data_IF_417043556722
#
_entry.id   IF_417043556722
#
_cell.length_a   1.000
_cell.length_b   1.000
_cell.length_c   1.000
_cell.angle_alpha   90.00
_cell.angle_beta   90.00
_cell.angle_gamma   90.00
#
_symmetry.space_group_name_H-M   'P 1'
#
loop_
_entity.id
_entity.type
_entity.pdbx_description
1 polymer ?
#
# COMPACT_ATOMS: atom_id res chain seq x y z
N UNK A 1 37.77 27.70 -8.26
CA UNK A 1 37.82 28.81 -7.30
C UNK A 1 37.18 29.99 -6.92
N UNK A 2 36.65 29.84 -5.84
CA UNK A 2 35.82 31.01 -5.25
C UNK A 2 36.02 31.76 -4.69
N UNK A 3 37.46 31.93 -4.68
CA UNK A 3 38.29 32.35 -4.01
C UNK A 3 39.69 32.86 -4.63
N UNK A 4 40.76 34.59 -4.46
CA UNK A 4 42.22 34.29 -4.91
C UNK A 4 42.89 33.55 -3.25
N UNK A 5 43.93 32.23 -4.12
CA UNK A 5 44.29 31.64 -3.08
C UNK A 5 45.96 31.41 -4.00
N UNK A 6 47.15 30.61 -3.54
CA UNK A 6 48.52 30.60 -3.82
C UNK A 6 48.30 29.34 -4.28
N UNK A 7 47.66 28.45 -4.53
CA UNK A 7 46.89 27.28 -4.91
C UNK A 7 47.75 27.56 -6.37
N UNK A 8 48.97 26.16 -7.12
CA UNK A 8 49.40 26.11 -8.64
C UNK A 8 47.95 25.42 -9.05
N UNK A 9 46.97 24.73 -8.43
CA UNK A 9 46.34 23.91 -9.14
C UNK A 9 44.78 23.85 -8.62
N UNK A 10 43.55 23.89 -9.06
CA UNK A 10 42.22 23.87 -9.05
C UNK A 10 41.77 23.03 -8.42
N UNK A 11 40.97 23.31 -7.54
CA UNK A 11 40.16 21.84 -6.70
C UNK A 11 39.08 21.63 -7.76
N UNK A 12 39.25 20.00 -7.33
CA UNK A 12 38.45 19.15 -8.21
C UNK A 12 36.50 19.70 -8.01
N UNK A 13 35.60 19.79 -8.81
CA UNK A 13 34.59 20.08 -8.82
C UNK A 13 33.96 19.41 -7.79
N UNK A 14 32.69 19.53 -6.94
CA UNK A 14 31.84 18.74 -6.08
C UNK A 14 31.11 18.28 -7.81
N UNK A 15 30.91 16.73 -7.17
CA UNK A 15 30.00 15.50 -7.41
C UNK A 15 28.66 15.82 -7.04
N UNK A 16 27.35 16.26 -7.54
CA UNK A 16 25.92 15.60 -6.95
C UNK A 16 25.82 13.89 -7.42
N UNK A 17 25.64 13.01 -6.04
CA UNK A 17 25.57 11.84 -5.97
C UNK A 17 24.46 11.33 -5.90
N UNK A 18 23.69 11.12 -7.41
CA UNK A 18 22.73 10.58 -7.26
C UNK A 18 22.16 9.32 -6.37
N UNK A 19 22.83 8.45 -5.71
CA UNK A 19 22.54 7.72 -4.70
C UNK A 19 22.74 8.17 -3.34
N UNK A 20 22.70 9.23 -3.18
CA UNK A 20 22.39 10.36 -2.51
C UNK A 20 21.13 11.18 -2.50
N UNK A 21 20.56 10.80 -3.64
CA UNK A 21 19.16 11.44 -3.97
C UNK A 21 19.38 13.09 -4.45
N UNK A 22 20.66 13.48 -5.06
CA UNK A 22 21.20 14.61 -5.12
C UNK A 22 21.08 14.61 -6.85
N UNK A 23 20.94 15.88 -7.57
CA UNK A 23 21.34 16.20 -9.07
C UNK A 23 21.97 17.61 -8.97
N UNK A 24 22.76 17.93 -9.88
CA UNK A 24 23.63 19.00 -10.69
C UNK A 24 22.80 20.37 -11.00
N UNK A 25 21.70 21.07 -9.91
CA UNK A 25 21.60 22.12 -10.62
C UNK A 25 22.36 23.13 -11.21
N UNK A 26 23.40 23.30 -10.67
CA UNK A 26 24.11 24.09 -11.71
C UNK A 26 25.83 23.24 -11.13
N UNK A 27 26.32 23.77 -12.78
CA UNK A 27 27.73 23.29 -13.00
C UNK A 27 28.65 23.69 -12.43
N UNK A 28 29.65 23.26 -11.93
CA UNK A 28 30.52 24.23 -11.46
C UNK A 28 31.34 25.01 -12.78
N UNK A 29 32.17 26.24 -12.47
CA UNK A 29 33.04 26.69 -13.37
C UNK A 29 34.14 26.80 -12.81
N UNK A 30 35.25 27.44 -13.70
CA UNK A 30 36.33 28.21 -13.35
C UNK A 30 36.70 29.03 -11.92
N UNK A 31 34.90 29.49 -11.29
CA UNK A 31 35.21 30.55 -9.65
C UNK A 31 34.26 29.26 -9.06
N UNK A 32 33.19 28.92 -9.60
CA UNK A 32 31.93 28.41 -8.80
C UNK A 32 32.21 26.88 -9.10
N UNK A 33 31.69 26.81 -7.48
CA UNK A 33 31.80 24.54 -7.39
C UNK A 33 30.12 24.60 -8.03
N UNK A 34 30.13 23.33 -8.35
CA UNK A 34 28.77 22.78 -8.70
C UNK A 34 27.49 22.70 -7.73
N UNK A 35 26.67 22.92 -7.68
CA UNK A 35 25.26 23.44 -6.75
C UNK A 35 24.48 21.79 -6.71
N UNK A 36 24.17 21.26 -6.09
CA UNK A 36 23.26 20.22 -5.82
C UNK A 36 21.77 20.70 -5.06
N UNK A 37 21.03 19.65 -5.98
CA UNK A 37 19.60 20.05 -5.56
C UNK A 37 19.22 18.34 -5.34
N UNK A 38 18.07 18.26 -5.06
CA UNK A 38 16.96 17.07 -4.68
C UNK A 38 16.42 16.24 -5.67
N UNK A 39 16.34 15.06 -6.15
CA UNK A 39 15.64 14.80 -7.12
C UNK A 39 14.30 14.32 -6.69
N UNK A 40 13.95 14.11 -7.54
CA UNK A 40 12.26 13.38 -7.75
C UNK A 40 11.70 12.55 -6.53
N UNK A 41 11.22 12.48 -5.68
CA UNK A 41 10.71 11.45 -4.66
C UNK A 41 11.51 11.69 -3.43
N UNK A 42 12.10 12.53 -2.99
CA UNK A 42 13.12 12.38 -2.05
C UNK A 42 12.84 14.07 -1.35
N UNK A 43 13.48 14.01 -0.38
CA UNK A 43 13.31 15.36 0.27
C UNK A 43 15.08 15.88 1.04
N UNK A 44 15.29 17.02 1.21
CA UNK A 44 16.56 17.40 1.38
C UNK A 44 17.33 17.26 3.13
N UNK A 45 18.04 16.23 3.81
CA UNK A 45 18.24 16.15 5.17
C UNK A 45 19.60 16.99 5.56
N UNK A 46 20.29 17.54 4.73
CA UNK A 46 21.68 18.19 4.73
C UNK A 46 21.78 19.53 3.87
N UNK A 47 20.56 20.85 4.20
CA UNK A 47 20.77 21.71 3.87
C UNK A 47 21.68 23.10 4.40
N UNK A 48 22.17 23.25 2.90
CA UNK A 48 23.04 24.52 3.18
C UNK A 48 22.57 26.09 2.77
N UNK A 49 22.33 26.64 4.11
CA UNK A 49 21.69 28.11 3.29
C UNK A 49 20.75 28.32 2.48
N UNK A 50 19.27 27.52 2.31
CA UNK A 50 18.47 27.34 1.72
C UNK A 50 18.37 27.04 0.76
N UNK A 51 19.92 27.20 -0.05
CA UNK A 51 20.46 26.85 -1.58
C UNK A 51 20.50 25.21 -1.77
N UNK A 52 21.54 24.89 -1.28
CA UNK A 52 21.88 23.51 -1.97
C UNK A 52 21.71 22.33 -1.07
N UNK A 53 21.82 21.28 -1.15
CA UNK A 53 21.46 20.29 -0.53
C UNK A 53 22.70 19.17 -0.64
N UNK A 54 23.37 18.69 0.42
CA UNK A 54 24.30 17.97 0.26
C UNK A 54 24.07 16.45 0.47
N UNK A 55 22.84 15.97 1.31
CA UNK A 55 22.42 14.56 1.58
C UNK A 55 20.82 14.41 1.48
N UNK A 56 20.32 13.80 0.42
CA UNK A 56 18.67 13.73 0.80
C UNK A 56 18.51 12.23 0.94
N UNK A 57 17.06 12.41 1.25
CA UNK A 57 16.62 10.59 1.35
C UNK A 57 15.26 10.59 0.91
N UNK A 58 14.99 9.45 0.28
CA UNK A 58 13.36 9.11 -0.56
C UNK A 58 12.79 9.73 0.36
N UNK A 59 11.40 9.59 -0.22
CA UNK A 59 10.46 10.45 0.60
C UNK A 59 9.50 8.66 1.89
N UNK A 60 9.35 8.88 2.05
CA UNK A 60 8.25 7.99 3.61
C UNK A 60 7.12 7.46 2.31
N UNK A 61 6.90 6.08 1.79
CA UNK A 61 5.75 5.44 1.45
C UNK A 61 5.12 5.25 3.07
N UNK A 62 3.49 4.96 2.55
CA UNK A 62 2.83 5.47 3.63
C UNK A 62 2.06 3.60 3.72
N UNK A 63 1.96 3.43 5.03
CA UNK A 63 1.44 2.19 5.47
C UNK A 63 0.16 1.41 4.84
N UNK A 64 0.11 0.15 4.77
CA UNK A 64 -1.30 0.28 4.60
C UNK A 64 -1.86 0.74 6.11
N UNK A 65 -3.31 1.18 5.37
CA UNK A 65 -4.26 1.62 6.61
C UNK A 65 -4.04 2.98 7.23
N UNK A 66 -3.16 3.89 6.31
CA UNK A 66 -3.00 5.04 6.15
C UNK A 66 -3.31 5.58 5.18
N UNK A 67 -3.50 7.12 4.87
CA UNK A 67 -3.38 7.66 3.49
C UNK A 67 -2.18 8.56 3.68
N UNK A 68 -1.85 9.68 2.70
CA UNK A 68 -1.02 10.55 2.29
C UNK A 68 -1.67 11.71 2.59
N UNK A 69 -1.60 12.11 4.25
CA UNK A 69 -1.93 13.69 4.21
C UNK A 69 -1.40 15.02 3.61
N UNK A 70 -0.26 14.96 3.77
CA UNK A 70 0.62 15.74 2.95
C UNK A 70 1.49 15.01 2.18
N UNK A 71 2.22 15.50 0.86
CA UNK A 71 2.37 15.31 -0.02
C UNK A 71 3.95 15.29 0.67
N UNK A 72 5.33 14.78 0.33
CA UNK A 72 6.64 15.04 0.67
C UNK A 72 7.23 16.28 -0.67
N UNK A 73 7.69 17.05 -0.02
CA UNK A 73 8.61 18.13 -1.05
C UNK A 73 10.06 17.75 -1.36
N UNK A 74 10.48 19.20 -1.46
CA UNK A 74 12.11 19.05 -1.55
C UNK A 74 12.68 19.60 -0.25
N UNK A 75 11.96 19.93 0.58
CA UNK A 75 12.51 20.02 2.23
C UNK A 75 12.14 18.95 3.09
N UNK A 76 10.83 18.79 2.83
CA UNK A 76 9.75 17.56 4.07
C UNK A 76 9.53 16.61 3.39
N UNK A 77 9.50 15.17 4.91
CA UNK A 77 8.86 14.02 3.87
C UNK A 77 7.99 14.06 3.87
N UNK A 78 7.01 12.77 3.34
CA UNK A 78 5.31 12.45 3.35
C UNK A 78 4.91 12.65 4.68
N UNK A 79 4.19 13.01 5.16
CA UNK A 79 3.30 12.85 6.35
C UNK A 79 2.53 12.18 6.06
N UNK A 80 1.78 10.97 6.78
CA UNK A 80 0.78 10.07 6.65
C UNK A 80 -0.01 10.03 8.01
N UNK A 81 -1.44 9.62 7.35
CA UNK A 81 -2.01 9.70 8.79
C UNK A 81 -3.03 8.21 8.91
N UNK A 82 -3.89 7.78 9.72
CA UNK A 82 -4.78 6.63 9.67
C UNK A 82 -5.87 7.03 8.97
N UNK A 83 -6.44 5.57 8.27
CA UNK A 83 -7.64 5.75 7.52
C UNK A 83 -9.26 6.04 8.58
N UNK A 84 -9.77 7.36 8.38
CA UNK A 84 -11.19 7.41 9.03
C UNK A 84 -11.87 6.06 9.41
N UNK A 85 -12.23 6.00 10.85
CA UNK A 85 -13.04 4.74 10.93
C UNK A 85 -14.52 4.38 9.54
N UNK A 86 -14.66 3.42 9.21
CA UNK A 86 -15.45 2.70 8.08
C UNK A 86 -14.71 2.90 6.66
N UNK A 87 -13.91 3.26 6.72
CA UNK A 87 -12.59 3.19 5.57
C UNK A 87 -11.44 2.73 5.56
N UNK A 88 -10.88 1.93 4.23
CA UNK A 88 -9.56 1.47 4.07
C UNK A 88 -8.56 2.05 3.12
N UNK A 89 -7.75 1.47 2.98
CA UNK A 89 -6.40 1.66 2.52
C UNK A 89 -5.46 0.60 1.86
N UNK A 90 -5.10 -0.01 0.82
CA UNK A 90 -4.37 -0.74 0.98
C UNK A 90 -2.80 -0.83 0.74
N UNK A 91 -2.48 0.61 -0.17
CA UNK A 91 -0.95 0.59 -0.28
C UNK A 91 -0.84 1.93 0.24
N UNK A 92 -1.63 2.48 1.20
CA UNK A 92 -1.71 3.98 1.86
C UNK A 92 -1.84 4.87 1.33
N UNK A 93 -1.76 4.85 -0.11
CA UNK A 93 -2.03 6.34 -0.80
C UNK A 93 -3.34 7.39 -0.29
N UNK A 94 -4.58 6.16 0.01
CA UNK A 94 -5.79 7.25 -0.21
C UNK A 94 -6.76 5.85 0.56
N UNK A 95 -8.07 6.59 1.35
CA UNK A 95 -8.54 5.91 2.27
C UNK A 95 -9.94 5.58 1.27
N UNK A 96 -10.27 4.81 0.50
CA UNK A 96 -11.94 4.33 0.36
C UNK A 96 -12.64 3.81 1.46
N UNK A 97 -13.74 4.17 1.12
CA UNK A 97 -14.94 3.94 2.07
C UNK A 97 -15.31 2.21 2.08
N UNK A 98 -15.45 1.43 3.11
CA UNK A 98 -15.98 0.05 2.88
C UNK A 98 -16.58 0.34 1.81
N UNK A 99 -16.90 -1.00 1.50
CA UNK A 99 -18.37 -1.62 1.00
C UNK A 99 -19.75 -1.49 1.63
N UNK A 100 -20.97 -1.32 1.31
CA UNK A 100 -22.08 -1.21 2.36
C UNK A 100 -22.55 -2.32 1.10
N UNK A 101 -23.33 -3.92 1.59
CA UNK A 101 -23.69 -4.78 0.77
C UNK A 101 -25.09 -4.56 0.58
N UNK A 102 -25.60 -4.84 -0.83
CA UNK A 102 -26.76 -4.62 -1.26
C UNK A 102 -27.63 -5.22 -0.52
N UNK A 103 -29.37 -5.31 -0.63
CA UNK A 103 -30.54 -5.68 -0.18
C UNK A 103 -30.07 -7.46 -0.31
N UNK A 104 -29.84 -7.66 -1.51
CA UNK A 104 -29.68 -9.22 -1.67
C UNK A 104 -28.31 -9.87 -1.23
N UNK A 105 -27.42 -9.34 -0.54
CA UNK A 105 -26.47 -9.71 -0.12
C UNK A 105 -26.27 -9.42 1.43
N UNK A 106 -25.11 -10.45 2.11
CA UNK A 106 -24.67 -10.18 3.66
C UNK A 106 -23.29 -10.38 3.47
N UNK A 107 -22.90 -9.13 4.47
CA UNK A 107 -21.66 -8.83 4.86
C UNK A 107 -20.76 -10.43 5.13
N UNK A 108 -20.04 -10.99 4.31
CA UNK A 108 -19.18 -12.54 4.65
C UNK A 108 -18.25 -12.48 5.76
N UNK A 109 -17.32 -10.66 5.11
CA UNK A 109 -16.13 -10.53 6.43
C UNK A 109 -15.91 -9.22 6.08
N UNK A 110 -16.22 -8.45 7.80
CA UNK A 110 -15.92 -7.25 7.79
C UNK A 110 -14.90 -6.29 7.20
N UNK A 111 -14.94 -5.16 6.50
CA UNK A 111 -13.86 -4.45 6.54
C UNK A 111 -12.97 -3.95 7.38
N UNK A 112 -11.78 -3.36 7.29
CA UNK A 112 -10.87 -3.00 8.53
C UNK A 112 -9.67 -1.94 7.77
N UNK A 113 -9.28 -1.81 8.37
CA UNK A 113 -8.19 -0.70 7.54
C UNK A 113 -7.81 -0.55 6.62
N UNK A 114 -6.96 -2.24 5.67
CA UNK A 114 -6.22 -2.72 5.17
C UNK A 114 -7.13 -3.33 4.18
N UNK A 115 -8.11 -3.78 4.37
CA UNK A 115 -9.26 -4.44 3.28
C UNK A 115 -10.59 -3.86 3.10
N UNK A 116 -11.27 -3.95 2.33
CA UNK A 116 -12.52 -3.70 1.95
C UNK A 116 -13.72 -4.64 2.89
N UNK A 117 -14.88 -4.81 3.29
CA UNK A 117 -16.08 -5.04 3.25
C UNK A 117 -16.12 -6.24 2.05
N UNK A 118 -16.59 -7.66 2.40
CA UNK A 118 -16.76 -8.66 1.12
C UNK A 118 -17.75 -9.13 1.66
N UNK A 119 -18.98 -8.90 0.37
CA UNK A 119 -20.36 -9.20 0.69
C UNK A 119 -20.45 -10.14 -0.22
N UNK A 120 -21.14 -11.37 0.38
CA UNK A 120 -22.03 -12.42 -0.44
C UNK A 120 -22.92 -12.57 -0.65
N UNK A 121 -23.60 -13.64 -1.41
CA UNK A 121 -24.73 -13.76 -2.24
C UNK A 121 -25.64 -14.06 -0.35
N UNK A 122 -26.76 -13.51 -0.25
CA UNK A 122 -27.82 -14.25 0.51
C UNK A 122 -28.07 -15.64 0.74
N UNK A 123 -27.64 -16.82 1.16
CA UNK A 123 -27.94 -17.86 0.51
C UNK A 123 -28.89 -18.20 1.57
N UNK A 124 -30.26 -18.10 0.48
CA UNK A 124 -31.69 -18.60 0.43
C UNK A 124 -31.05 -20.49 0.49
N UNK A 125 -30.97 -21.12 1.43
CA UNK A 125 -31.05 -22.53 1.67
C UNK A 125 -32.03 -22.93 1.10
N UNK A 126 -31.25 -23.48 -0.34
CA UNK A 126 -32.48 -24.07 -1.41
C UNK A 126 -31.73 -25.03 -1.65
N UNK A 127 -32.48 -26.23 -0.88
CA UNK A 127 -32.58 -27.26 -0.68
C UNK A 127 -31.06 -28.10 -1.11
N UNK A 128 -31.18 -29.48 0.16
CA UNK A 128 -31.17 -30.97 0.17
C UNK A 128 -32.44 -31.37 -0.32
N UNK A 129 -32.58 -31.53 -1.20
CA UNK A 129 -33.98 -32.22 -1.91
C UNK A 129 -33.68 -33.88 -1.98
N UNK A 130 -33.97 -33.99 -0.75
CA UNK A 130 -34.15 -35.54 -0.36
C UNK A 130 -35.73 -34.83 0.30
N UNK A 131 -37.06 -35.55 -0.67
CA UNK A 131 -38.41 -35.85 0.09
C UNK A 131 -38.11 -36.76 1.01
N UNK A 132 -38.22 -36.02 2.52
CA UNK A 132 -38.39 -37.21 3.47
C UNK A 132 -39.20 -38.72 3.10
N UNK A 133 -40.34 -38.54 2.46
CA UNK A 133 -40.32 -39.83 1.90
C UNK A 133 -39.57 -40.50 1.38
N UNK A 134 -38.62 -40.18 0.23
CA UNK A 134 -37.64 -40.80 -0.64
C UNK A 134 -36.64 -41.37 0.24
N UNK A 135 -36.32 -40.50 1.19
CA UNK A 135 -35.58 -41.26 2.51
C UNK A 135 -36.12 -42.37 3.14
N UNK A 136 -37.10 -42.29 3.75
CA UNK A 136 -38.06 -43.43 4.28
C UNK A 136 -38.14 -44.35 3.33
N UNK A 137 -38.81 -44.51 2.23
CA UNK A 137 -38.76 -45.40 0.84
C UNK A 137 -37.31 -45.97 1.16
N UNK A 138 -36.23 -45.56 0.76
CA UNK A 138 -34.96 -46.22 0.87
C UNK A 138 -34.82 -47.12 2.28
N UNK A 139 -34.85 -46.68 2.81
CA UNK A 139 -35.15 -47.44 4.93
C UNK A 139 -35.46 -48.36 4.72
N UNK A 140 -36.90 -48.58 4.17
CA UNK A 140 -37.71 -49.47 4.04
C UNK A 140 -37.62 -50.46 3.15
N UNK A 141 -37.42 -50.78 1.92
CA UNK A 141 -36.05 -51.40 1.34
C UNK A 141 -35.03 -51.89 1.74
N UNK A 142 -34.00 -51.04 2.16
CA UNK A 142 -32.96 -51.99 2.97
C UNK A 142 -33.42 -52.67 3.88
N UNK A 143 -33.99 -52.44 4.75
CA UNK A 143 -34.87 -53.41 6.28
C UNK A 143 -35.10 -54.55 5.56
N UNK A 144 -36.09 -54.94 4.67
CA UNK A 144 -36.89 -55.95 4.21
C UNK A 144 -36.04 -56.72 3.30
N UNK A 145 -34.98 -56.32 2.83
CA UNK A 145 -33.87 -56.96 2.00
C UNK A 145 -33.05 -57.13 2.97
N UNK A 146 -32.39 -57.11 4.38
CA UNK A 146 -31.93 -57.39 5.35
C UNK A 146 -32.70 -58.52 5.99
N UNK A 147 -33.84 -58.15 6.57
CA UNK A 147 -34.89 -59.22 6.70
C UNK A 147 -35.11 -60.48 6.03
N UNK A 148 -34.60 -60.52 4.73
CA UNK A 148 -35.20 -61.66 4.01
C UNK A 148 -33.96 -62.26 4.00
N UNK A 149 -32.79 -61.44 4.22
CA UNK A 149 -31.44 -62.26 3.86
C UNK A 149 -31.04 -63.00 5.16
N UNK A 150 -31.43 -62.62 6.36
CA UNK A 150 -31.40 -63.18 7.57
C UNK A 150 -32.12 -64.39 7.82
N UNK A 151 -33.26 -64.71 6.86
CA UNK A 151 -34.04 -65.74 6.56
C UNK A 151 -33.79 -66.34 6.11
N UNK A 152 -32.73 -66.41 4.75
CA UNK A 152 -32.44 -67.32 3.48
C UNK A 152 -31.37 -68.12 4.41
#
# INVERSE_FOLDING_TARGET
>A
MNQPNRLTKCFPCSSCDQGRGLFAKQNCTSTSDTVCDVIAGHFCTDLIEDEECRSARRHSDCEPGHRVKEPGTRRTDTTCEPCPAGSFSPEGVNCSLWTNCSENQVEVKGGNLTSDTVCGAASRGLYWLIPVPVVVLVMVLIGTLVVLWIKS
#
